data_IF_107788848448
#
_entry.id   IF_107788848448
#
_cell.length_a   1.000
_cell.length_b   1.000
_cell.length_c   1.000
_cell.angle_alpha   90.00
_cell.angle_beta   90.00
_cell.angle_gamma   90.00
#
_symmetry.space_group_name_H-M   'P 1'
#
loop_
_entity.id
_entity.type
_entity.pdbx_description
1 polymer ?
#
# COMPACT_ATOMS: atom_id res chain seq x y z
N UNK A 1 67.24 4.87 -37.47
CA UNK A 1 66.12 3.76 -36.72
C UNK A 1 65.83 4.84 -35.46
N UNK A 2 66.52 6.06 -34.87
CA UNK A 2 66.15 6.65 -33.73
C UNK A 2 65.10 7.08 -33.68
N UNK A 3 64.60 7.92 -34.69
CA UNK A 3 63.34 8.52 -34.29
C UNK A 3 61.92 8.17 -34.57
N UNK A 4 61.80 6.97 -34.67
CA UNK A 4 59.92 6.39 -34.80
C UNK A 4 59.97 5.83 -33.47
N UNK A 5 61.16 5.32 -32.50
CA UNK A 5 60.77 4.58 -30.41
C UNK A 5 60.48 6.09 -30.11
N UNK A 6 60.59 6.98 -30.08
CA UNK A 6 60.24 8.27 -29.67
C UNK A 6 59.39 8.83 -29.66
N UNK A 7 58.58 8.54 -30.47
CA UNK A 7 56.82 8.79 -31.20
C UNK A 7 56.26 8.10 -30.73
N UNK A 8 56.34 7.10 -30.56
CA UNK A 8 55.97 5.72 -30.16
C UNK A 8 55.74 5.72 -28.51
N UNK A 9 56.48 6.27 -27.74
CA UNK A 9 56.00 5.96 -26.44
C UNK A 9 55.94 7.58 -26.11
N UNK A 10 55.65 8.33 -26.85
CA UNK A 10 55.10 9.95 -26.65
C UNK A 10 53.16 9.54 -26.76
N UNK A 11 53.33 8.31 -27.63
CA UNK A 11 51.81 8.52 -28.17
C UNK A 11 51.08 7.60 -27.17
N UNK A 12 51.76 6.64 -26.68
CA UNK A 12 51.41 5.60 -25.17
C UNK A 12 50.95 6.44 -23.74
N UNK A 13 52.16 7.47 -23.51
CA UNK A 13 51.66 8.75 -22.86
C UNK A 13 50.55 9.43 -23.04
N UNK A 14 50.27 9.86 -24.11
CA UNK A 14 48.68 10.99 -24.72
C UNK A 14 47.88 9.49 -23.93
N UNK A 15 47.73 8.50 -24.37
CA UNK A 15 46.75 7.39 -24.43
C UNK A 15 46.40 7.29 -22.93
N UNK A 16 47.34 7.11 -21.97
CA UNK A 16 47.59 6.89 -20.82
C UNK A 16 46.73 7.91 -20.22
N UNK A 17 47.27 9.42 -20.13
CA UNK A 17 46.86 10.11 -19.57
C UNK A 17 45.51 10.44 -19.77
N UNK A 18 45.06 10.42 -21.32
CA UNK A 18 43.58 10.75 -21.45
C UNK A 18 42.50 9.05 -20.65
N UNK A 19 43.08 8.51 -20.43
CA UNK A 19 42.48 6.96 -20.05
C UNK A 19 42.37 7.41 -18.42
N UNK A 20 43.32 7.98 -17.48
CA UNK A 20 42.89 8.41 -16.41
C UNK A 20 42.34 10.00 -16.28
N UNK A 21 42.41 10.60 -17.14
CA UNK A 21 41.36 11.92 -17.13
C UNK A 21 39.54 11.43 -17.02
N UNK A 22 39.14 10.33 -18.05
CA UNK A 22 38.52 10.13 -18.54
C UNK A 22 37.70 9.34 -17.24
N UNK A 23 38.64 8.07 -16.38
CA UNK A 23 38.27 7.48 -15.15
C UNK A 23 38.08 8.63 -13.79
N UNK A 24 38.53 9.50 -13.68
CA UNK A 24 38.65 10.31 -13.12
C UNK A 24 36.82 10.92 -13.35
N UNK A 25 36.07 11.44 -14.33
CA UNK A 25 35.16 12.03 -14.51
C UNK A 25 34.03 11.25 -14.27
N UNK A 26 34.33 9.73 -13.84
CA UNK A 26 33.12 8.80 -13.58
C UNK A 26 33.06 8.24 -11.67
N UNK A 27 33.62 9.21 -10.96
CA UNK A 27 33.11 9.13 -9.66
C UNK A 27 32.36 10.58 -9.44
N UNK A 28 31.01 10.20 -9.96
CA UNK A 28 29.68 11.20 -10.02
C UNK A 28 29.66 10.74 -8.70
N UNK A 29 30.30 11.66 -7.39
CA UNK A 29 29.74 11.69 -6.29
C UNK A 29 28.09 11.92 -6.48
N UNK A 30 27.89 10.44 -5.77
CA UNK A 30 26.63 10.46 -5.05
C UNK A 30 26.45 11.30 -4.00
N UNK A 31 26.04 12.34 -4.25
CA UNK A 31 25.99 12.97 -3.07
C UNK A 31 24.49 12.97 -2.61
N UNK A 32 24.88 12.32 -1.65
CA UNK A 32 23.80 11.84 -0.07
C UNK A 32 23.36 13.62 -0.13
N UNK A 33 22.57 13.98 -0.23
CA UNK A 33 21.40 15.12 -0.27
C UNK A 33 21.22 14.92 1.21
N UNK A 34 22.13 15.64 2.22
CA UNK A 34 21.88 15.07 3.64
C UNK A 34 20.65 16.01 3.68
N UNK A 35 19.92 15.44 3.91
CA UNK A 35 18.39 15.44 4.32
C UNK A 35 18.26 16.77 5.24
N UNK A 36 17.84 17.87 4.95
CA UNK A 36 17.95 19.35 5.41
C UNK A 36 17.15 18.74 6.90
N UNK A 37 17.35 18.97 7.90
CA UNK A 37 16.77 18.74 9.11
C UNK A 37 17.32 20.10 9.80
N UNK A 38 16.59 20.43 10.74
CA UNK A 38 15.21 19.69 11.45
C UNK A 38 14.38 20.00 10.34
N UNK A 39 13.04 18.89 10.67
CA UNK A 39 11.80 18.69 9.63
C UNK A 39 11.01 18.96 10.54
N UNK A 40 10.04 20.29 10.30
CA UNK A 40 8.37 20.27 11.10
C UNK A 40 7.42 19.42 10.15
N UNK A 41 6.82 18.70 10.82
CA UNK A 41 5.26 18.16 10.46
C UNK A 41 4.29 18.68 11.02
N UNK A 42 2.79 19.07 10.55
CA UNK A 42 1.71 19.64 10.80
C UNK A 42 0.70 18.38 10.79
N UNK A 43 -0.58 18.40 12.15
CA UNK A 43 -1.14 17.06 11.80
C UNK A 43 -1.96 17.45 13.09
N UNK A 44 -3.09 16.50 13.20
CA UNK A 44 -4.01 16.30 13.77
C UNK A 44 -4.38 16.98 15.64
N UNK A 45 -2.82 16.80 16.26
CA UNK A 45 -2.34 16.93 17.31
C UNK A 45 -1.27 18.10 17.82
N UNK A 46 -1.04 18.71 16.89
CA UNK A 46 -0.45 20.01 16.70
C UNK A 46 0.75 19.81 15.46
N UNK A 47 2.26 20.01 16.22
CA UNK A 47 3.49 20.29 15.32
C UNK A 47 4.33 18.85 15.89
N UNK A 48 4.99 17.96 15.03
CA UNK A 48 6.21 17.28 15.77
C UNK A 48 7.20 17.77 14.79
N UNK A 49 8.61 17.97 15.41
CA UNK A 49 9.69 18.48 14.98
C UNK A 49 11.09 17.49 15.05
N UNK A 50 11.37 16.54 13.77
CA UNK A 50 11.86 16.00 13.70
C UNK A 50 13.48 16.72 13.46
N UNK A 51 14.89 16.59 14.47
CA UNK A 51 15.79 17.49 14.47
C UNK A 51 16.70 17.18 14.04
N UNK A 52 16.55 15.14 13.83
CA UNK A 52 18.16 14.80 13.12
C UNK A 52 17.19 13.53 12.46
N UNK A 53 18.19 13.04 11.24
CA UNK A 53 17.84 11.52 11.10
C UNK A 53 17.80 10.17 11.73
N UNK A 54 16.52 10.08 11.84
CA UNK A 54 16.11 8.62 12.95
C UNK A 54 17.10 7.55 12.48
N UNK A 55 17.27 6.74 13.77
CA UNK A 55 18.03 5.63 13.51
C UNK A 55 17.50 4.73 14.38
N UNK A 56 16.63 4.78 15.32
CA UNK A 56 15.50 3.90 15.99
C UNK A 56 13.98 4.32 15.89
N UNK A 57 13.50 3.73 14.93
CA UNK A 57 12.13 3.87 14.21
C UNK A 57 11.47 2.60 15.30
N UNK A 58 10.38 3.11 16.06
CA UNK A 58 9.18 2.55 16.42
C UNK A 58 7.68 2.67 15.61
N UNK A 59 7.27 1.44 14.72
CA UNK A 59 6.40 1.86 13.94
C UNK A 59 5.05 1.22 15.19
N UNK A 60 4.06 2.22 15.77
CA UNK A 60 3.09 1.99 16.04
C UNK A 60 1.64 1.89 15.08
N UNK A 61 1.85 2.09 14.04
CA UNK A 61 0.75 1.73 12.83
C UNK A 61 1.15 0.58 12.28
N UNK A 62 -0.59 0.35 12.32
CA UNK A 62 -0.54 -1.17 11.86
C UNK A 62 0.08 -1.45 10.42
N UNK A 63 0.48 -0.86 9.30
CA UNK A 63 0.50 -0.54 8.00
C UNK A 63 2.26 0.09 7.68
N UNK A 64 2.44 1.33 8.78
CA UNK A 64 3.49 2.26 8.71
C UNK A 64 4.95 1.32 8.27
N UNK A 65 5.57 0.09 8.75
CA UNK A 65 6.53 -0.75 8.47
C UNK A 65 6.75 -0.85 7.24
N UNK A 66 5.60 -1.06 6.51
CA UNK A 66 5.70 -1.44 5.28
C UNK A 66 6.28 -0.30 4.11
N UNK A 67 5.72 0.72 4.42
CA UNK A 67 6.27 2.33 3.91
C UNK A 67 8.00 2.23 4.47
N UNK A 68 8.43 2.06 5.76
CA UNK A 68 9.37 2.07 6.25
C UNK A 68 10.82 1.18 5.03
N UNK A 69 9.71 0.14 4.99
CA UNK A 69 10.61 -1.24 4.22
C UNK A 69 11.42 -0.96 2.77
N UNK A 70 9.93 -0.22 2.14
CA UNK A 70 10.13 0.49 0.98
C UNK A 70 10.68 1.56 0.52
N UNK A 71 11.28 2.49 1.71
CA UNK A 71 12.50 3.40 1.64
C UNK A 71 13.63 2.52 2.03
N UNK A 72 13.60 1.55 2.55
CA UNK A 72 14.57 0.77 2.68
C UNK A 72 15.34 1.07 4.10
N UNK A 73 14.22 1.23 4.79
CA UNK A 73 14.50 1.53 6.65
C UNK A 73 13.89 0.87 7.28
N UNK A 74 14.36 -0.07 8.14
CA UNK A 74 14.11 -0.97 8.87
C UNK A 74 13.74 -0.59 10.60
N UNK A 75 12.47 -0.82 10.55
CA UNK A 75 12.23 -0.45 12.41
C UNK A 75 12.95 -1.78 13.22
N UNK A 76 13.35 -0.32 14.62
CA UNK A 76 13.68 -1.44 15.16
C UNK A 76 12.46 -2.22 16.12
N UNK A 77 11.14 -1.64 15.96
CA UNK A 77 10.12 -2.49 16.44
C UNK A 77 8.74 -2.13 15.37
N UNK A 78 7.47 -3.03 15.40
CA UNK A 78 6.55 -3.08 14.63
C UNK A 78 5.35 -3.09 15.66
N UNK A 79 4.13 -2.51 15.28
CA UNK A 79 3.27 -3.27 15.61
C UNK A 79 2.05 -4.43 14.63
N UNK A 80 2.17 -5.35 15.15
CA UNK A 80 1.21 -6.59 13.78
C UNK A 80 -0.20 -5.80 14.06
N UNK A 81 -0.66 -5.82 12.94
CA UNK A 81 -2.52 -5.75 12.98
C UNK A 81 -2.54 -7.53 13.02
N UNK A 82 -2.43 -8.23 11.58
CA UNK A 82 -3.53 -9.16 11.68
C UNK A 82 -2.43 -10.22 10.60
N UNK A 83 -2.33 -11.96 10.40
CA UNK A 83 -1.97 -12.50 9.64
C UNK A 83 -0.44 -12.60 11.08
N UNK A 84 0.25 -13.81 10.07
CA UNK A 84 1.26 -14.41 11.37
C UNK A 84 2.20 -14.89 10.53
N UNK A 85 2.80 -13.90 9.99
CA UNK A 85 3.74 -14.24 9.59
C UNK A 85 5.34 -13.61 10.24
N UNK A 86 6.41 -14.64 9.88
CA UNK A 86 7.66 -14.00 10.38
C UNK A 86 8.49 -12.52 10.98
N UNK A 87 8.67 -12.16 12.10
CA UNK A 87 8.58 -11.09 12.17
C UNK A 87 7.26 -10.24 12.16
N UNK A 88 6.17 -10.46 11.82
CA UNK A 88 4.99 -9.96 12.07
C UNK A 88 4.87 -8.74 10.81
N UNK A 89 5.73 -9.10 9.68
CA UNK A 89 6.17 -8.36 8.07
C UNK A 89 5.37 -9.51 7.07
N UNK A 90 4.06 -8.75 6.59
CA UNK A 90 3.45 -10.32 5.50
C UNK A 90 4.94 -10.01 4.23
N UNK A 91 4.49 -11.12 3.37
CA UNK A 91 5.49 -11.66 2.62
C UNK A 91 5.51 -11.25 1.32
N UNK A 92 5.28 -9.90 1.02
CA UNK A 92 5.36 -9.34 -0.12
C UNK A 92 6.49 -8.35 0.26
N UNK A 93 6.49 -8.02 1.81
CA UNK A 93 7.48 -7.06 2.03
C UNK A 93 8.54 -7.48 2.78
N UNK A 94 8.36 -8.92 3.21
CA UNK A 94 9.91 -10.00 3.52
C UNK A 94 11.14 -9.46 2.95
N UNK A 95 10.95 -9.73 1.59
CA UNK A 95 12.51 -9.19 0.61
C UNK A 95 13.01 -8.22 1.26
N UNK A 96 11.76 -7.13 1.60
CA UNK A 96 12.71 -5.42 1.78
C UNK A 96 13.59 -5.68 3.35
N UNK A 97 12.68 -6.69 4.48
CA UNK A 97 12.83 -6.72 5.72
C UNK A 97 14.11 -7.45 5.59
N UNK A 98 14.63 -8.07 5.30
CA UNK A 98 15.67 -9.15 4.67
C UNK A 98 16.26 -9.91 6.17
N UNK A 99 17.59 -9.79 6.65
CA UNK A 99 17.69 -10.24 7.72
C UNK A 99 17.30 -9.47 9.05
N UNK A 100 16.50 -8.31 9.34
CA UNK A 100 16.25 -7.56 10.06
C UNK A 100 15.10 -8.77 10.95
N UNK A 101 15.05 -8.46 12.35
CA UNK A 101 14.40 -8.68 13.19
C UNK A 101 13.67 -8.15 14.27
N UNK A 102 12.67 -7.52 14.00
CA UNK A 102 12.15 -5.89 15.04
C UNK A 102 11.94 -7.05 15.79
N UNK A 103 11.24 -6.19 16.84
CA UNK A 103 10.16 -6.46 18.38
C UNK A 103 8.91 -6.73 17.63
N UNK A 104 8.10 -7.51 17.45
CA UNK A 104 7.03 -7.63 17.47
C UNK A 104 5.98 -7.42 18.16
N UNK A 105 5.20 -6.23 18.54
CA UNK A 105 4.30 -5.78 19.28
C UNK A 105 3.00 -6.30 18.85
N UNK A 106 2.03 -6.54 19.76
CA UNK A 106 0.38 -6.83 19.35
C UNK A 106 -0.44 -6.55 20.30
N UNK A 107 -1.69 -6.25 19.68
CA UNK A 107 -2.91 -5.88 20.33
C UNK A 107 -2.62 -4.36 20.34
N UNK A 108 -2.92 -3.59 21.60
CA UNK A 108 -2.90 -1.84 22.60
C UNK A 108 -1.69 -1.22 22.34
N UNK A 109 -1.45 0.14 22.15
CA UNK A 109 -0.10 0.38 22.43
C UNK A 109 0.59 0.30 23.40
N UNK A 110 1.21 -0.40 23.50
CA UNK A 110 1.99 -0.26 25.35
C UNK A 110 3.27 0.42 24.98
N UNK A 111 2.87 1.55 26.21
CA UNK A 111 3.80 2.56 26.42
C UNK A 111 5.40 2.77 27.08
N UNK A 112 5.53 1.31 27.92
CA UNK A 112 6.80 1.33 28.93
C UNK A 112 7.44 0.34 27.61
N UNK A 113 7.10 -0.51 26.82
CA UNK A 113 7.91 -1.59 25.47
C UNK A 113 8.32 -0.45 24.76
N UNK A 114 7.30 0.45 24.49
CA UNK A 114 7.93 1.73 23.07
C UNK A 114 9.26 2.81 24.25
N UNK A 115 9.31 2.97 25.41
CA UNK A 115 9.93 3.50 26.10
C UNK A 115 11.09 2.70 26.21
N UNK A 116 11.05 1.67 26.28
CA UNK A 116 12.29 0.48 26.69
C UNK A 116 13.25 0.63 25.63
N UNK A 117 12.50 0.55 24.61
CA UNK A 117 13.20 0.47 22.92
C UNK A 117 13.77 1.66 22.72
N UNK A 118 14.01 2.57 23.20
CA UNK A 118 14.39 4.22 23.32
C UNK A 118 14.54 4.49 21.73
N UNK A 119 13.11 4.98 20.99
CA UNK A 119 12.90 5.72 19.87
C UNK A 119 13.58 6.71 19.55
N UNK A 120 13.91 7.16 18.45
CA UNK A 120 14.42 8.83 18.21
C UNK A 120 13.16 9.04 17.08
N UNK A 121 12.17 8.13 16.66
CA UNK A 121 11.09 8.43 15.78
C UNK A 121 9.83 7.54 15.96
N UNK A 122 8.71 7.85 16.33
CA UNK A 122 7.47 6.98 16.33
C UNK A 122 6.37 7.22 15.02
N UNK A 123 6.34 6.19 14.49
CA UNK A 123 5.33 6.45 13.95
C UNK A 123 4.12 6.09 13.69
N UNK A 124 2.64 6.67 13.90
CA UNK A 124 1.88 6.93 14.64
C UNK A 124 0.75 7.10 13.35
N UNK A 125 0.82 7.29 12.57
CA UNK A 125 0.13 7.61 10.92
C UNK A 125 -0.38 6.10 11.08
N UNK A 126 -1.91 5.95 10.55
CA UNK A 126 -2.79 4.92 10.55
C UNK A 126 -2.46 3.79 11.47
N UNK A 127 -2.88 4.46 12.68
CA UNK A 127 -2.48 3.65 14.29
C UNK A 127 -3.75 3.94 15.16
N UNK A 128 -4.88 4.68 14.82
CA UNK A 128 -6.17 4.77 15.32
C UNK A 128 -5.82 5.26 16.98
N UNK A 129 -4.36 6.13 17.03
CA UNK A 129 -3.80 6.90 18.30
C UNK A 129 -4.83 7.76 18.32
N UNK A 130 -4.93 7.79 20.18
CA UNK A 130 -5.71 8.35 21.01
C UNK A 130 -4.95 9.95 21.27
N UNK A 131 -5.29 11.07 21.45
CA UNK A 131 -4.83 12.16 21.98
C UNK A 131 -4.27 11.97 23.58
N UNK A 132 -4.68 11.39 23.96
CA UNK A 132 -4.24 10.71 25.08
C UNK A 132 -2.66 10.24 24.99
N UNK A 133 -3.00 8.75 23.98
CA UNK A 133 -1.54 8.37 23.70
C UNK A 133 -0.41 9.04 23.07
N UNK A 134 -1.00 10.15 22.03
CA UNK A 134 0.11 10.91 21.89
C UNK A 134 0.28 12.02 22.77
N UNK A 135 0.06 12.66 23.95
CA UNK A 135 0.46 12.94 24.91
C UNK A 135 1.97 12.45 25.36
N UNK A 136 1.22 11.27 25.84
CA UNK A 136 2.58 10.55 26.41
C UNK A 136 3.73 9.71 25.65
N UNK A 137 3.14 9.13 24.50
CA UNK A 137 4.23 9.07 23.25
C UNK A 137 5.35 9.90 22.97
N UNK A 138 4.68 11.16 22.95
CA UNK A 138 5.59 12.71 22.16
C UNK A 138 7.00 13.00 23.41
N UNK A 139 6.11 12.30 24.86
CA UNK A 139 7.19 12.88 25.55
C UNK A 139 8.14 11.82 25.65
N UNK A 140 8.35 10.70 25.05
CA UNK A 140 9.16 9.77 24.62
C UNK A 140 10.47 9.88 23.67
N UNK A 141 9.83 10.29 22.29
CA UNK A 141 9.92 10.81 20.68
C UNK A 141 9.15 11.53 20.11
N UNK A 142 9.79 12.07 18.96
CA UNK A 142 9.11 12.53 17.99
C UNK A 142 7.92 12.01 17.61
N UNK A 143 6.86 11.88 17.52
CA UNK A 143 5.76 11.27 17.11
C UNK A 143 5.10 11.50 15.69
N UNK A 144 5.10 11.25 14.20
CA UNK A 144 4.23 10.89 13.26
C UNK A 144 2.86 10.93 13.66
N UNK A 145 1.95 11.85 12.64
CA UNK A 145 0.26 11.18 13.36
C UNK A 145 -0.31 11.82 11.69
N UNK A 146 -1.32 11.30 11.29
CA UNK A 146 -1.92 11.81 10.66
C UNK A 146 -2.38 13.54 10.35
N UNK A 147 -1.98 14.17 9.35
CA UNK A 147 -2.79 15.21 8.84
C UNK A 147 -4.78 15.30 9.17
N UNK A 148 -5.00 16.61 10.04
CA UNK A 148 -6.34 16.38 10.47
C UNK A 148 -7.77 16.23 9.43
N UNK A 149 -7.04 16.61 8.06
CA UNK A 149 -7.66 16.99 6.91
C UNK A 149 -8.07 15.28 6.43
N UNK A 150 -7.54 14.41 6.46
CA UNK A 150 -7.55 12.81 6.39
C UNK A 150 -8.18 12.24 7.47
N UNK A 151 -8.34 12.44 9.41
CA UNK A 151 -8.38 11.70 10.06
C UNK A 151 -7.53 10.63 10.34
N UNK A 152 -7.97 9.19 10.86
CA UNK A 152 -6.89 8.27 11.51
C UNK A 152 -6.06 7.36 10.28
N UNK A 153 -6.71 7.44 9.29
CA UNK A 153 -7.10 6.13 8.40
C UNK A 153 -7.00 6.94 6.90
N UNK A 154 -7.56 7.91 6.78
CA UNK A 154 -8.03 8.61 5.24
C UNK A 154 -6.47 8.68 4.86
N UNK A 155 -5.29 8.97 5.20
CA UNK A 155 -4.00 9.72 4.54
C UNK A 155 -3.81 8.73 3.19
N UNK A 156 -3.76 9.52 1.88
CA UNK A 156 -3.09 8.78 0.85
C UNK A 156 -2.06 7.73 0.79
N UNK A 157 -1.41 7.28 0.11
CA UNK A 157 -0.37 6.63 0.23
C UNK A 157 0.65 7.34 -0.32
N UNK A 158 0.46 7.89 -1.35
CA UNK A 158 1.40 9.40 -1.60
C UNK A 158 1.57 9.81 -0.77
N UNK A 159 1.03 10.41 -0.05
CA UNK A 159 1.66 11.33 1.22
C UNK A 159 2.22 10.61 2.50
N UNK A 160 1.18 9.59 2.41
CA UNK A 160 2.13 8.72 3.72
C UNK A 160 3.81 8.28 3.21
N UNK A 161 4.06 8.27 2.00
CA UNK A 161 4.90 8.01 1.60
C UNK A 161 5.82 8.81 1.42
N UNK A 162 5.45 10.11 1.19
CA UNK A 162 6.18 11.31 1.49
C UNK A 162 6.75 11.86 2.47
N UNK A 163 5.44 11.79 3.16
CA UNK A 163 5.83 12.12 5.03
C UNK A 163 6.66 11.07 5.31
N UNK A 164 6.64 9.96 5.19
CA UNK A 164 7.85 8.65 6.40
C UNK A 164 8.95 9.76 5.52
N UNK A 165 9.03 9.40 4.27
CA UNK A 165 10.56 9.45 3.12
C UNK A 165 11.47 11.13 4.08
N UNK A 166 10.40 11.74 4.13
CA UNK A 166 10.96 12.98 4.45
C UNK A 166 11.66 13.13 6.07
N UNK A 167 10.57 12.61 7.04
CA UNK A 167 10.69 12.42 8.32
C UNK A 167 12.28 10.92 8.56
N UNK A 168 12.32 10.46 7.61
CA UNK A 168 13.80 9.55 7.69
C UNK A 168 14.77 10.09 6.82
N UNK A 169 14.98 11.26 6.11
CA UNK A 169 15.67 11.45 5.70
C UNK A 169 15.86 10.90 4.09
N UNK A 170 15.08 10.75 3.20
CA UNK A 170 14.72 9.85 2.20
C UNK A 170 13.87 10.32 1.09
N UNK A 171 13.84 11.25 1.08
CA UNK A 171 12.87 12.53 0.75
C UNK A 171 13.04 12.13 -0.96
N UNK A 172 13.92 12.00 -1.88
CA UNK A 172 14.36 11.53 -2.85
C UNK A 172 13.80 10.00 -3.23
N UNK A 173 14.13 9.22 -2.47
CA UNK A 173 13.73 7.75 -2.53
C UNK A 173 12.19 7.81 -2.32
N UNK A 174 11.46 8.42 -1.46
CA UNK A 174 10.08 8.04 -0.90
C UNK A 174 9.09 9.06 -2.85
N UNK A 175 9.93 10.24 -3.12
CA UNK A 175 9.35 10.42 -4.54
C UNK A 175 9.31 9.15 -5.66
N UNK A 176 10.49 9.08 -5.57
CA UNK A 176 11.05 7.97 -6.79
C UNK A 176 10.01 6.31 -6.31
N UNK A 177 9.58 6.12 -5.32
CA UNK A 177 8.79 5.14 -4.98
C UNK A 177 7.19 5.64 -5.34
N UNK A 178 6.90 6.60 -5.36
CA UNK A 178 5.74 7.32 -5.40
C UNK A 178 5.31 7.57 -7.17
N UNK A 179 6.31 7.66 -7.75
CA UNK A 179 6.97 7.95 -9.33
C UNK A 179 6.28 6.70 -9.77
N UNK A 180 7.10 5.39 -9.46
CA UNK A 180 7.15 4.45 -9.92
C UNK A 180 6.09 3.53 -9.97
N UNK A 181 4.94 3.63 -8.83
CA UNK A 181 4.08 2.57 -8.77
C UNK A 181 3.18 3.64 -9.24
N UNK A 182 2.83 4.99 -9.02
CA UNK A 182 1.62 5.93 -10.22
C UNK A 182 2.06 5.33 -11.50
N UNK A 183 3.58 5.43 -12.33
CA UNK A 183 3.60 4.92 -13.34
C UNK A 183 3.06 3.50 -13.94
N UNK A 184 2.69 2.40 -12.73
CA UNK A 184 2.51 1.27 -12.97
C UNK A 184 0.79 1.01 -12.96
N UNK A 185 0.03 2.26 -11.95
CA UNK A 185 -1.32 2.55 -12.28
C UNK A 185 -1.28 3.29 -13.50
N UNK A 186 -0.77 3.76 -14.22
CA UNK A 186 -1.35 4.61 -15.59
C UNK A 186 -0.71 3.56 -16.34
N UNK A 187 0.43 2.53 -16.39
CA UNK A 187 0.27 1.51 -17.66
C UNK A 187 -0.53 0.39 -17.33
N UNK A 188 -1.16 -0.08 -16.45
CA UNK A 188 -2.58 -0.71 -16.18
C UNK A 188 -3.29 -0.15 -17.17
N UNK A 189 -3.83 1.32 -16.65
CA UNK A 189 -4.70 2.36 -17.61
C UNK A 189 -4.74 2.13 -18.98
N UNK A 190 -3.50 2.49 -19.37
CA UNK A 190 -3.35 2.75 -20.91
C UNK A 190 -3.39 1.02 -21.50
N UNK A 191 -3.56 -0.23 -20.85
CA UNK A 191 -3.32 -1.15 -21.27
C UNK A 191 -4.81 -1.55 -21.44
N UNK A 192 -5.55 -1.11 -20.29
CA UNK A 192 -7.02 -1.90 -20.45
C UNK A 192 -7.95 -0.18 -20.45
N UNK A 193 -8.37 0.09 -21.98
CA UNK A 193 -8.79 1.32 -22.08
C UNK A 193 -10.33 1.31 -21.89
N UNK A 194 -11.05 -0.22 -21.85
CA UNK A 194 -12.28 -0.32 -21.52
C UNK A 194 -12.63 -0.50 -20.24
N UNK A 195 -11.84 -0.24 -18.96
CA UNK A 195 -12.12 -0.12 -17.82
C UNK A 195 -12.15 1.63 -16.88
N UNK A 196 -12.03 2.48 -18.37
CA UNK A 196 -12.27 3.66 -17.86
C UNK A 196 -13.91 3.71 -17.89
N UNK A 197 -14.21 4.47 -16.95
CA UNK A 197 -15.93 4.64 -16.46
C UNK A 197 -16.52 3.42 -16.12
N UNK A 198 -16.14 2.37 -15.81
CA UNK A 198 -16.57 1.56 -15.56
C UNK A 198 -16.85 1.34 -14.00
N UNK A 199 -17.76 0.92 -13.57
CA UNK A 199 -18.09 0.96 -11.64
C UNK A 199 -17.67 0.08 -11.15
N UNK A 200 -16.76 0.04 -10.02
CA UNK A 200 -16.61 -1.45 -9.51
C UNK A 200 -16.81 -0.56 -7.97
N UNK A 201 -16.51 -1.31 -6.90
CA UNK A 201 -16.60 -1.53 -5.67
C UNK A 201 -15.47 -2.81 -5.26
N UNK A 202 -14.80 -2.57 -4.12
CA UNK A 202 -14.39 -3.22 -2.78
C UNK A 202 -15.08 -3.56 -1.68
N UNK A 203 -15.37 -4.86 -1.16
CA UNK A 203 -16.72 -4.95 -0.51
C UNK A 203 -15.92 -6.04 1.03
N UNK A 204 -15.95 -5.81 1.95
CA UNK A 204 -16.32 -7.20 2.67
C UNK A 204 -17.32 -7.77 3.43
N UNK A 205 -17.59 -8.97 2.96
CA UNK A 205 -18.56 -9.64 3.41
C UNK A 205 -19.55 -9.66 4.31
N UNK A 206 -18.37 -9.65 5.57
CA UNK A 206 -19.52 -9.85 7.20
C UNK A 206 -20.16 -8.97 7.42
N UNK A 207 -19.84 -7.78 7.24
CA UNK A 207 -21.41 -6.63 7.44
C UNK A 207 -21.73 -6.02 6.16
N UNK A 208 -21.42 -6.64 5.43
CA UNK A 208 -21.37 -5.93 3.59
C UNK A 208 -20.66 -4.76 3.81
N UNK A 209 -20.05 -4.41 4.12
CA UNK A 209 -18.91 -3.05 4.19
C UNK A 209 -18.26 -2.94 3.20
N UNK A 210 -18.86 -1.59 2.04
CA UNK A 210 -18.28 -1.12 0.86
C UNK A 210 -17.83 -0.05 1.26
N UNK A 211 -16.32 0.17 0.57
CA UNK A 211 -15.36 1.20 0.52
C UNK A 211 -15.21 2.19 -0.11
N UNK A 212 -15.68 3.44 0.28
CA UNK A 212 -15.90 4.60 -0.65
C UNK A 212 -14.30 4.92 -1.30
N UNK A 213 -14.47 5.73 -2.33
CA UNK A 213 -13.33 6.31 -3.13
C UNK A 213 -12.50 7.38 -1.72
N UNK A 214 -12.75 7.53 -0.79
CA UNK A 214 -12.14 8.26 0.07
C UNK A 214 -11.39 6.92 1.20
N UNK A 215 -11.46 6.00 1.29
CA UNK A 215 -11.13 4.79 1.47
C UNK A 215 -9.71 4.16 0.47
N UNK A 216 -9.21 3.60 1.37
CA UNK A 216 -7.74 3.65 0.74
C UNK A 216 -7.68 2.11 -0.55
N UNK A 217 -8.74 0.99 -0.15
CA UNK A 217 -9.22 0.57 -1.31
C UNK A 217 -9.73 0.83 -2.10
N UNK A 218 -11.11 2.00 -2.13
CA UNK A 218 -11.87 2.53 -3.51
C UNK A 218 -10.63 3.44 -3.85
N UNK A 219 -9.82 4.25 -3.26
CA UNK A 219 -8.69 4.59 -3.97
C UNK A 219 -7.95 3.81 -4.81
N UNK A 220 -7.67 2.21 -4.81
CA UNK A 220 -7.14 1.24 -5.54
C UNK A 220 -7.93 1.45 -6.69
N UNK A 221 -9.21 1.23 -7.04
CA UNK A 221 -10.07 1.22 -7.86
C UNK A 221 -9.93 2.59 -8.77
N UNK A 222 -10.12 3.82 -8.34
CA UNK A 222 -10.10 4.87 -9.28
C UNK A 222 -8.66 5.11 -9.77
N UNK A 223 -7.55 4.97 -8.94
CA UNK A 223 -5.93 4.78 -9.51
C UNK A 223 -6.12 4.32 -10.50
N UNK A 224 -6.80 3.16 -11.12
CA UNK A 224 -7.12 1.97 -12.21
C UNK A 224 -7.95 2.53 -12.96
N UNK A 225 -8.76 3.54 -12.87
CA UNK A 225 -9.60 4.44 -14.04
C UNK A 225 -10.89 4.62 -13.55
N UNK A 226 -11.47 3.33 -12.92
CA UNK A 226 -12.44 2.85 -12.16
C UNK A 226 -13.85 3.98 -11.85
N UNK A 227 -15.14 4.33 -11.81
CA UNK A 227 -15.36 5.18 -10.89
C UNK A 227 -16.49 4.10 -9.67
N UNK A 228 -16.10 4.47 -8.74
CA UNK A 228 -16.30 3.54 -7.21
C UNK A 228 -18.10 4.46 -7.63
N UNK A 229 -18.56 3.07 -7.20
CA UNK A 229 -19.83 3.11 -6.84
C UNK A 229 -20.68 4.32 -6.60
N UNK A 230 -21.18 5.05 -7.38
CA UNK A 230 -21.84 6.51 -6.79
C UNK A 230 -23.36 6.30 -5.85
N UNK A 231 -23.77 5.06 -5.66
CA UNK A 231 -24.47 4.76 -4.34
C UNK A 231 -23.69 4.34 -3.12
N UNK A 232 -22.49 4.02 -3.50
CA UNK A 232 -21.63 3.63 -2.12
C UNK A 232 -21.43 5.09 -1.86
N UNK A 233 -21.03 5.72 -2.74
CA UNK A 233 -20.83 7.22 -2.22
C UNK A 233 -22.12 8.04 -1.34
N UNK A 234 -23.15 8.02 -1.92
CA UNK A 234 -23.87 8.32 -1.82
C UNK A 234 -24.13 8.02 0.26
N UNK A 235 -24.12 6.81 0.03
CA UNK A 235 -24.13 6.56 1.82
C UNK A 235 -22.85 6.76 2.99
N UNK A 236 -21.84 7.47 2.40
CA UNK A 236 -20.46 8.28 2.73
C UNK A 236 -21.62 8.90 3.97
N UNK A 237 -20.79 8.40 5.40
CA UNK A 237 -21.07 9.46 6.39
C UNK A 237 -19.66 10.13 6.83
N UNK A 238 -19.64 10.68 7.90
CA UNK A 238 -18.70 11.75 8.16
C UNK A 238 -17.46 11.14 8.80
N UNK A 239 -17.96 9.90 9.49
CA UNK A 239 -17.05 9.05 10.50
C UNK A 239 -16.27 7.65 10.28
N UNK A 240 -16.56 6.64 9.14
CA UNK A 240 -16.58 5.92 8.62
C UNK A 240 -15.97 5.82 7.35
N UNK A 241 -15.23 5.07 7.58
CA UNK A 241 -13.86 4.45 6.58
C UNK A 241 -14.59 3.73 5.64
N UNK A 242 -15.88 3.39 5.67
CA UNK A 242 -16.27 2.67 5.21
C UNK A 242 -17.86 2.62 5.22
N UNK A 243 -19.07 2.32 4.16
CA UNK A 243 -20.50 2.50 4.15
C UNK A 243 -21.19 1.09 4.81
N UNK A 244 -22.15 0.80 5.21
CA UNK A 244 -22.69 -0.44 5.47
C UNK A 244 -23.67 -0.43 4.35
N UNK A 245 -23.78 -1.49 3.62
CA UNK A 245 -24.94 -2.19 2.68
C UNK A 245 -26.03 -2.78 3.38
N UNK A 246 -27.16 -3.00 2.88
CA UNK A 246 -28.38 -3.79 3.63
C UNK A 246 -28.25 -4.90 2.85
N UNK A 247 -28.43 -5.94 3.36
CA UNK A 247 -28.49 -7.40 2.83
C UNK A 247 -30.07 -7.75 2.20
N UNK A 248 -30.72 -6.61 2.57
CA UNK A 248 -31.97 -6.59 1.25
C UNK A 248 -32.15 -5.50 0.23
N UNK A 249 -30.98 -5.02 0.80
CA UNK A 249 -30.34 -4.23 -1.03
C UNK A 249 -29.25 -4.29 -1.16
N UNK A 250 -28.88 -4.86 -2.30
CA UNK A 250 -27.36 -4.69 -2.84
C UNK A 250 -27.33 -4.29 -4.16
N UNK A 251 -28.02 -3.06 -4.48
CA UNK A 251 -27.80 -2.62 -5.71
C UNK A 251 -26.76 -1.52 -5.51
N UNK A 252 -26.11 -0.96 -4.26
CA UNK A 252 -25.07 -0.37 -4.13
C UNK A 252 -23.97 -1.03 -4.49
N UNK A 253 -24.04 -2.18 -4.86
CA UNK A 253 -22.40 -3.17 -4.80
C UNK A 253 -22.76 -3.91 -6.28
N UNK A 254 -23.80 -3.41 -6.85
CA UNK A 254 -23.47 -4.30 -8.26
C UNK A 254 -23.44 -3.80 -8.82
N UNK A 255 -22.03 -3.35 -9.36
CA UNK A 255 -21.43 -2.75 -10.36
C UNK A 255 -20.49 -3.62 -11.58
N UNK A 256 -19.98 -2.95 -12.25
CA UNK A 256 -19.40 -4.08 -13.42
C UNK A 256 -18.27 -4.25 -13.19
N UNK A 257 -17.23 -4.46 -11.74
CA UNK A 257 -16.45 -5.30 -10.76
C UNK A 257 -16.83 -5.39 -9.58
N UNK A 258 -16.85 -6.19 -9.19
CA UNK A 258 -17.20 -6.39 -7.59
C UNK A 258 -15.97 -7.23 -6.91
N UNK A 259 -15.86 -6.47 -5.84
CA UNK A 259 -14.09 -7.38 -5.41
C UNK A 259 -14.60 -7.69 -4.27
N UNK A 260 -14.85 -9.01 -3.45
CA UNK A 260 -14.64 -9.29 -2.29
C UNK A 260 -14.02 -9.30 -1.42
N UNK A 261 -13.78 -8.91 -0.44
CA UNK A 261 -12.45 -9.15 0.31
C UNK A 261 -12.84 -10.38 1.38
N UNK A 262 -11.68 -11.27 1.24
CA UNK A 262 -11.73 -12.71 1.73
C UNK A 262 -10.79 -12.68 3.03
N UNK A 263 -11.52 -12.73 4.16
CA UNK A 263 -9.96 -12.99 5.75
C UNK A 263 -10.37 -14.33 5.82
N UNK A 264 -10.83 -15.67 4.85
CA UNK A 264 -10.42 -16.67 5.67
C UNK A 264 -12.66 -17.51 5.94
N UNK A 265 -13.55 -16.17 5.67
CA UNK A 265 -14.68 -16.74 5.93
C UNK A 265 -15.77 -16.36 4.53
N UNK A 266 -15.10 -15.42 3.70
CA UNK A 266 -15.61 -14.88 3.05
C UNK A 266 -16.55 -15.38 2.12
N UNK A 267 -15.89 -16.37 1.30
CA UNK A 267 -16.72 -17.54 0.35
C UNK A 267 -18.01 -17.93 1.09
N UNK A 268 -18.08 -18.22 2.51
CA UNK A 268 -19.21 -18.59 3.11
C UNK A 268 -20.15 -17.74 3.00
N UNK A 269 -19.55 -16.63 3.86
CA UNK A 269 -20.78 -15.19 4.20
C UNK A 269 -21.14 -14.67 2.87
N UNK A 270 -20.83 -14.74 1.77
CA UNK A 270 -20.88 -14.29 0.10
C UNK A 270 -22.16 -15.37 -0.20
N UNK A 271 -22.19 -16.87 -0.03
CA UNK A 271 -23.17 -17.59 -0.56
C UNK A 271 -24.57 -17.59 0.08
N UNK A 272 -24.23 -16.73 1.57
CA UNK A 272 -25.49 -16.70 2.47
C UNK A 272 -26.63 -15.66 1.84
N UNK A 273 -26.00 -14.53 1.03
CA UNK A 273 -26.09 -13.45 0.58
C UNK A 273 -28.08 -13.66 -0.26
N UNK A 274 -28.81 -13.60 0.08
CA UNK A 274 -30.30 -13.89 -0.54
C UNK A 274 -30.29 -13.11 -1.77
N UNK A 275 -29.99 -12.20 -2.16
CA UNK A 275 -30.61 -11.14 -2.92
C UNK A 275 -28.95 -11.67 -3.82
N UNK A 276 -27.73 -12.02 -3.68
CA UNK A 276 -27.17 -12.09 -4.70
C UNK A 276 -27.10 -12.63 -5.70
N UNK A 277 -28.17 -13.89 -6.26
CA UNK A 277 -28.43 -14.43 -7.67
C UNK A 277 -29.57 -13.33 -8.18
N UNK A 278 -29.53 -12.10 -7.68
CA UNK A 278 -30.70 -11.44 -8.74
C UNK A 278 -29.78 -10.13 -9.11
N UNK A 279 -27.99 -10.15 -8.47
CA UNK A 279 -27.16 -9.32 -9.58
C UNK A 279 -26.79 -9.41 -10.32
N UNK A 280 -26.84 -8.62 -11.17
CA UNK A 280 -25.98 -8.21 -12.82
C UNK A 280 -24.42 -8.69 -11.89
N UNK A 281 -23.69 -8.54 -11.60
CA UNK A 281 -22.69 -8.73 -11.24
C UNK A 281 -23.08 -10.01 -10.65
N UNK A 282 -23.77 -11.15 -10.30
CA UNK A 282 -23.25 -12.68 -9.90
C UNK A 282 -23.86 -13.20 -11.59
N UNK A 283 -24.79 -12.65 -12.36
CA UNK A 283 -25.34 -13.31 -13.22
C UNK A 283 -24.46 -13.17 -14.43
N UNK A 284 -23.27 -11.76 -14.66
CA UNK A 284 -22.18 -11.53 -15.71
C UNK A 284 -21.35 -12.49 -15.15
N UNK A 285 -21.00 -13.10 -14.35
CA UNK A 285 -20.02 -13.57 -13.39
C UNK A 285 -18.27 -12.02 -13.09
N UNK A 286 -19.04 -10.68 -12.91
CA UNK A 286 -18.15 -9.93 -12.71
C UNK A 286 -18.03 -9.89 -11.19
N UNK A 287 -17.76 -11.30 -10.47
CA UNK A 287 -17.81 -10.88 -8.92
C UNK A 287 -16.01 -11.65 -9.04
N UNK A 288 -15.19 -10.80 -8.27
CA UNK A 288 -13.69 -11.56 -8.17
C UNK A 288 -13.41 -11.33 -6.74
N UNK A 289 -13.16 -12.41 -5.89
CA UNK A 289 -12.67 -12.89 -4.22
C UNK A 289 -11.07 -12.43 -4.29
N UNK A 290 -10.83 -11.30 -3.83
CA UNK A 290 -9.23 -11.11 -3.28
C UNK A 290 -9.53 -11.92 -1.86
N UNK A 291 -8.16 -12.70 -2.16
CA UNK A 291 -7.77 -13.98 -1.35
C UNK A 291 -7.68 -13.33 -0.01
N UNK A 292 -7.26 -13.86 0.90
CA UNK A 292 -6.90 -13.34 2.01
C UNK A 292 -5.37 -12.35 2.13
N UNK A 293 -4.35 -13.11 1.37
CA UNK A 293 -3.42 -12.07 0.63
C UNK A 293 -3.39 -11.29 -0.13
N UNK A 294 -4.67 -10.96 -0.88
CA UNK A 294 -4.63 -9.99 -1.93
C UNK A 294 -5.63 -8.86 -0.83
N UNK A 295 -6.38 -9.55 0.11
CA UNK A 295 -7.51 -8.95 0.45
C UNK A 295 -6.39 -7.85 1.87
N UNK A 296 -5.13 -8.58 2.06
CA UNK A 296 -4.37 -8.22 3.15
C UNK A 296 -3.65 -6.85 2.51
N UNK A 297 -3.52 -7.27 1.30
CA UNK A 297 -2.32 -6.26 0.38
C UNK A 297 -3.43 -4.93 0.16
N UNK A 298 -4.62 -5.33 -0.54
CA UNK A 298 -5.35 -4.04 -0.20
C UNK A 298 -6.12 -3.17 0.44
N UNK A 299 -5.67 -3.84 1.97
CA UNK A 299 -6.00 -3.49 3.08
C UNK A 299 -4.65 -2.55 3.81
N UNK A 300 -3.71 -3.00 3.63
CA UNK A 300 -1.97 -2.16 3.73
C UNK A 300 -2.31 -1.29 2.90
N UNK A 301 -2.15 -1.31 1.35
CA UNK A 301 -2.18 -0.15 0.61
C UNK A 301 -0.62 0.54 0.94
N UNK A 302 0.07 0.15 0.66
CA UNK A 302 2.13 0.84 0.84
C UNK A 302 2.37 0.05 -0.45
N UNK A 303 3.33 1.19 -0.96
CA UNK A 303 3.91 0.72 -1.82
C UNK A 303 4.51 -0.93 -2.27
N UNK A 304 4.67 -1.32 -1.60
CA UNK A 304 5.01 -2.72 -1.57
C UNK A 304 3.82 -3.61 -1.67
N UNK A 305 2.74 -3.56 -1.01
CA UNK A 305 1.53 -4.45 -0.85
C UNK A 305 0.69 -4.09 -2.15
N UNK A 306 0.40 -2.61 -2.72
CA UNK A 306 -0.25 -2.35 -3.69
C UNK A 306 0.63 -2.76 -5.21
N UNK A 307 1.60 -3.32 -5.55
CA UNK A 307 2.62 -3.51 -6.26
C UNK A 307 2.65 -5.22 -6.20
N UNK A 308 2.30 -5.78 -5.05
CA UNK A 308 1.60 -7.18 -4.68
C UNK A 308 -0.17 -7.47 -5.38
N UNK A 309 -0.98 -6.46 -5.03
CA UNK A 309 -1.89 -6.13 -5.30
C UNK A 309 -2.54 -6.77 -7.13
N UNK A 310 -1.61 -5.44 -7.80
CA UNK A 310 -1.62 -5.02 -9.16
C UNK A 310 -1.52 -6.02 -9.99
N UNK A 311 -0.23 -7.01 -9.62
CA UNK A 311 0.01 -8.16 -10.08
C UNK A 311 -0.86 -9.13 -9.88
N UNK A 312 -1.61 -9.31 -8.74
CA UNK A 312 -2.86 -10.32 -8.56
C UNK A 312 -3.97 -9.98 -9.41
N UNK A 313 -4.61 -8.61 -9.19
CA UNK A 313 -5.99 -8.04 -9.17
C UNK A 313 -6.06 -8.05 -10.82
N UNK A 314 -5.15 -7.65 -11.48
CA UNK A 314 -4.77 -7.12 -12.67
C UNK A 314 -5.44 -8.41 -13.68
N UNK A 315 -5.02 -9.44 -13.76
CA UNK A 315 -5.45 -10.79 -14.59
C UNK A 315 -6.89 -11.44 -13.96
N UNK A 316 -7.54 -10.79 -12.89
CA UNK A 316 -8.39 -11.08 -12.02
C UNK A 316 -9.72 -10.62 -12.53
N UNK A 317 -9.66 -8.93 -12.67
CA UNK A 317 -10.02 -7.57 -13.23
C UNK A 317 -10.35 -7.71 -14.58
N UNK A 318 -9.66 -8.26 -15.23
CA UNK A 318 -9.79 -7.86 -16.50
C UNK A 318 -10.75 -9.91 -17.29
N UNK A 319 -10.55 -10.87 -16.12
CA UNK A 319 -11.54 -11.51 -16.45
C UNK A 319 -12.99 -11.33 -16.57
N UNK A 320 -13.40 -10.29 -14.88
CA UNK A 320 -14.50 -10.27 -14.60
C UNK A 320 -14.97 -9.35 -15.34
N UNK A 321 -14.84 -7.94 -15.75
CA UNK A 321 -15.25 -6.63 -16.47
C UNK A 321 -15.98 -7.36 -17.92
N UNK A 322 -15.53 -8.38 -18.27
CA UNK A 322 -15.85 -8.66 -19.97
C UNK A 322 -17.76 -9.07 -19.60
N UNK A 323 -18.02 -9.45 -18.49
CA UNK A 323 -19.61 -9.59 -18.48
C UNK A 323 -19.85 -10.95 -18.94
N UNK A 324 -19.27 -11.78 -19.38
CA UNK A 324 -19.40 -13.30 -19.66
C UNK A 324 -19.18 -14.14 -18.76
N UNK A 325 -20.15 -15.01 -18.26
CA UNK A 325 -19.93 -16.14 -17.18
C UNK A 325 -19.49 -17.13 -17.64
N UNK A 326 -18.91 -17.50 -18.62
CA UNK A 326 -18.02 -18.49 -18.97
C UNK A 326 -17.06 -18.19 -18.90
N UNK A 327 -16.30 -16.53 -19.02
CA UNK A 327 -14.92 -15.89 -18.35
C UNK A 327 -14.83 -16.80 -17.09
N UNK A 328 -13.71 -17.79 -17.11
CA UNK A 328 -13.10 -18.15 -15.22
C UNK A 328 -12.62 -16.71 -14.44
N UNK A 329 -13.35 -16.84 -13.60
CA UNK A 329 -12.57 -15.60 -12.24
C UNK A 329 -11.40 -17.02 -11.72
N UNK A 330 -10.39 -17.22 -11.63
CA UNK A 330 -10.17 -18.37 -10.92
C UNK A 330 -10.30 -18.19 -9.75
N UNK A 331 -10.48 -17.11 -8.84
CA UNK A 331 -9.88 -16.97 -7.24
C UNK A 331 -11.70 -17.04 -7.28
N UNK A 332 -12.33 -16.98 -7.55
CA UNK A 332 -14.36 -16.81 -7.12
C UNK A 332 -13.76 -18.34 -7.78
N UNK A 333 -14.19 -18.71 -8.68
CA UNK A 333 -13.68 -20.10 -9.10
C UNK A 333 -13.37 -21.50 -7.83
N UNK A 334 -12.18 -20.70 -7.31
CA UNK A 334 -11.60 -21.37 -6.29
C UNK A 334 -12.67 -21.30 -4.92
N UNK A 335 -12.98 -19.94 -4.90
CA UNK A 335 -13.42 -19.82 -3.53
C UNK A 335 -15.60 -20.38 -3.37
N UNK A 336 -15.32 -21.06 -5.01
CA UNK A 336 -16.73 -21.71 -5.14
C UNK A 336 -18.33 -20.61 -4.88
N UNK A 337 -17.94 -19.57 -5.36
CA UNK A 337 -19.20 -18.77 -5.16
C UNK A 337 -19.36 -18.24 -7.12
N UNK A 338 -19.08 -19.11 -7.76
CA UNK A 338 -19.57 -19.14 -9.07
C UNK A 338 -20.98 -19.99 -9.60
N UNK A 339 -21.78 -19.72 -10.66
CA UNK A 339 -23.00 -19.76 -10.78
C UNK A 339 -22.26 -21.60 -11.17
N UNK A 340 -21.58 -22.05 -12.04
CA UNK A 340 -21.01 -23.15 -12.51
C UNK A 340 -21.21 -24.19 -11.51
N UNK A 341 -20.68 -23.91 -10.43
CA UNK A 341 -20.39 -24.89 -9.00
C UNK A 341 -21.68 -25.02 -8.12
N UNK A 342 -22.76 -23.89 -8.43
CA UNK A 342 -23.69 -24.39 -7.18
C UNK A 342 -24.75 -24.80 -8.15
N UNK A 343 -24.84 -25.34 -9.15
CA UNK A 343 -25.65 -26.22 -9.79
C UNK A 343 -25.51 -27.84 -9.77
N UNK A 344 -23.75 -28.01 -9.47
CA UNK A 344 -23.05 -29.22 -9.13
C UNK A 344 -23.79 -29.74 -7.59
N UNK A 345 -24.01 -28.92 -7.39
CA UNK A 345 -24.49 -29.42 -5.60
C UNK A 345 -25.89 -29.17 -5.08
N UNK A 346 -26.34 -29.17 -6.09
CA UNK A 346 -27.89 -29.51 -6.27
C UNK A 346 -28.52 -30.84 -6.62
#
# INVERSE_FOLDING_TARGET
MHSIHACIKQFERVLLGSALCLAMLFVSAQQSEAADFPVVFEHQYGKTTVTSQPKRIVSVSFIGHDFLLALGVKPVALRRWYGDYPNGVWPWAQPALGDAKPTVMWGEINVEQIAALKPDLILGLWSGMTRAQYKILSQIAPILVPEERYGDYGTPWQQMTRTIAKAVGRAEKGEQVVRDLEARFAAIKQNHPDWLDKSAVVVWPGDIGAYPSSDLRGRFLSDLGFIVSEKVEALVRSDLFYVRVSPEDLDPIDTDVLIWLDFGSGASQINTLRLRPTMRAYNEGREVVATPMIAAALSHSSPLSLNFALDQLEPLIAAAIDGDPATSVTTSVEAGITQAQQMEGQ
#
